data_IF_406677387279
#
_entry.id   IF_406677387279
#
_cell.length_a   1.000
_cell.length_b   1.000
_cell.length_c   1.000
_cell.angle_alpha   90.00
_cell.angle_beta   90.00
_cell.angle_gamma   90.00
#
_symmetry.space_group_name_H-M   'P 1'
#
loop_
_entity.id
_entity.type
_entity.pdbx_description
1 polymer ?
#
# COMPACT_ATOMS: atom_id res chain seq x y z
N UNK A 1 7.98 21.25 10.72
CA UNK A 1 8.34 19.98 10.52
C UNK A 1 7.45 19.70 8.71
N UNK A 2 8.47 20.36 7.46
CA UNK A 2 7.83 20.20 6.24
C UNK A 2 7.67 18.46 6.55
N UNK A 3 6.44 17.43 5.69
CA UNK A 3 6.35 16.59 5.40
C UNK A 3 5.87 16.32 3.86
N UNK A 4 6.90 16.33 2.55
CA UNK A 4 5.59 15.87 1.69
C UNK A 4 5.23 14.77 1.11
N UNK A 5 4.23 14.14 0.86
CA UNK A 5 3.79 12.73 0.53
C UNK A 5 3.58 13.06 -0.69
N UNK A 6 4.08 11.92 -1.14
CA UNK A 6 3.28 11.35 -2.34
C UNK A 6 2.25 9.59 -2.46
N UNK A 7 1.45 10.13 -2.59
CA UNK A 7 -0.16 8.92 -2.50
C UNK A 7 -0.51 8.19 -3.75
N UNK A 8 0.07 7.14 -4.34
CA UNK A 8 -0.81 6.68 -5.48
C UNK A 8 -1.90 5.38 -4.87
N UNK A 9 -2.63 5.44 -5.66
CA UNK A 9 -4.21 4.83 -4.75
C UNK A 9 -4.72 4.57 -6.08
N UNK A 10 -4.99 3.03 -6.22
CA UNK A 10 -6.21 2.14 -7.07
C UNK A 10 -7.28 1.75 -6.53
N UNK A 11 -8.17 1.42 -6.81
CA UNK A 11 -9.40 0.77 -6.65
C UNK A 11 -10.12 0.63 -7.74
N UNK A 12 -10.83 -0.82 -7.65
CA UNK A 12 -11.83 -1.22 -8.50
C UNK A 12 -13.51 -1.38 -7.83
N UNK A 13 -14.09 -0.43 -8.89
CA UNK A 13 -15.37 -0.60 -8.03
C UNK A 13 -16.28 -1.82 -8.21
N UNK A 14 -15.79 -2.35 -8.89
CA UNK A 14 -16.76 -3.61 -9.30
C UNK A 14 -16.13 -4.81 -8.11
N UNK A 15 -15.23 -4.93 -7.28
CA UNK A 15 -14.73 -6.08 -6.82
C UNK A 15 -14.43 -5.63 -5.41
N UNK A 16 -14.23 -4.49 -5.07
CA UNK A 16 -13.54 -3.93 -3.67
C UNK A 16 -12.31 -3.84 -3.50
N UNK A 17 -11.64 -4.31 -4.29
CA UNK A 17 -10.05 -4.11 -4.27
C UNK A 17 -9.74 -2.98 -4.34
N UNK A 18 -8.27 -2.92 -3.59
CA UNK A 18 -7.62 -1.56 -3.49
C UNK A 18 -5.77 -2.31 -3.13
N UNK A 19 -5.31 -1.03 -3.84
CA UNK A 19 -3.63 -1.04 -3.82
C UNK A 19 -3.35 0.00 -3.66
N UNK A 20 -2.31 0.37 -2.50
CA UNK A 20 -1.79 1.76 -2.27
C UNK A 20 0.11 1.83 -1.94
N UNK A 21 0.50 2.46 -2.53
CA UNK A 21 1.72 2.85 -2.86
C UNK A 21 2.25 4.34 -2.00
N UNK A 22 2.47 4.22 -1.07
CA UNK A 22 2.53 5.56 -0.21
C UNK A 22 4.10 6.20 -0.10
N UNK A 23 4.57 7.14 -0.35
CA UNK A 23 6.39 7.65 0.09
C UNK A 23 5.96 9.09 0.75
N UNK A 24 6.13 9.13 1.64
CA UNK A 24 6.19 9.96 3.10
C UNK A 24 7.81 10.39 3.59
N UNK A 25 8.09 11.46 3.46
CA UNK A 25 9.23 12.10 4.28
C UNK A 25 9.49 12.82 5.57
N UNK A 26 9.90 12.53 6.37
CA UNK A 26 9.68 14.36 7.46
C UNK A 26 11.50 14.46 7.55
N UNK A 27 11.34 16.10 7.27
CA UNK A 27 12.34 16.46 7.50
C UNK A 27 12.57 17.66 9.27
N UNK A 28 14.17 17.38 9.30
CA UNK A 28 14.54 18.12 10.58
C UNK A 28 15.30 19.51 10.18
N UNK A 29 14.52 20.86 10.56
CA UNK A 29 15.32 22.01 10.86
C UNK A 29 16.10 22.11 11.19
N UNK A 30 16.44 21.13 12.08
CA UNK A 30 17.53 21.98 12.63
C UNK A 30 19.00 20.60 12.21
N UNK A 31 18.81 19.75 11.88
CA UNK A 31 19.24 18.90 11.07
C UNK A 31 18.49 18.57 10.18
N UNK A 32 19.52 19.19 8.76
CA UNK A 32 18.67 19.22 7.26
C UNK A 32 19.07 17.47 6.78
N UNK A 33 20.64 17.35 7.33
CA UNK A 33 20.86 16.08 7.12
C UNK A 33 20.42 14.42 7.28
N UNK A 34 19.21 14.88 8.79
CA UNK A 34 19.02 13.95 9.26
C UNK A 34 17.33 13.68 8.37
N UNK A 35 16.85 13.38 7.74
CA UNK A 35 15.65 12.96 6.98
C UNK A 35 15.45 11.71 7.63
N UNK A 36 13.85 11.28 7.62
CA UNK A 36 13.27 10.09 7.33
C UNK A 36 12.25 9.76 6.35
N UNK A 37 12.92 8.65 5.47
CA UNK A 37 11.52 8.60 4.86
C UNK A 37 11.11 7.19 4.77
N UNK A 38 9.85 6.86 4.63
CA UNK A 38 9.04 5.58 4.60
C UNK A 38 8.38 5.55 3.20
N UNK A 39 8.36 4.34 2.34
CA UNK A 39 7.90 3.71 1.67
C UNK A 39 6.85 3.05 2.17
N UNK A 40 5.72 2.80 1.68
CA UNK A 40 4.80 1.77 1.86
C UNK A 40 3.84 1.34 0.68
N UNK A 41 4.24 -0.02 0.42
CA UNK A 41 2.92 -0.74 -0.34
C UNK A 41 2.34 -2.06 0.01
N UNK A 42 1.21 -1.45 0.08
CA UNK A 42 0.11 -2.70 0.68
C UNK A 42 -1.11 -2.69 -0.70
N UNK A 43 -1.59 -4.01 -0.15
CA UNK A 43 -3.01 -4.26 -1.30
C UNK A 43 -4.09 -5.15 -0.41
N UNK A 44 -5.50 -4.86 -0.28
CA UNK A 44 -6.31 -5.53 0.14
C UNK A 44 -7.92 -4.90 -0.46
N UNK A 45 -8.95 -4.92 0.38
CA UNK A 45 -9.93 -4.73 0.64
C UNK A 45 -10.69 -3.86 1.31
N UNK A 46 -11.46 -2.94 0.33
CA UNK A 46 -11.83 -1.71 0.99
C UNK A 46 -13.53 -1.78 1.13
N UNK A 47 -13.96 -0.82 2.13
CA UNK A 47 -14.97 -1.22 2.55
C UNK A 47 -15.81 0.49 2.99
N UNK A 48 -16.36 0.80 1.35
CA UNK A 48 -17.27 2.02 2.01
C UNK A 48 -18.96 1.85 3.21
N UNK A 49 -18.64 2.76 3.98
CA UNK A 49 -19.31 2.46 5.36
C UNK A 49 -20.66 3.47 4.82
N UNK A 50 -21.64 2.72 5.38
CA UNK A 50 -22.86 4.21 5.33
C UNK A 50 -22.66 5.58 5.76
N UNK A 51 -21.88 5.60 7.05
CA UNK A 51 -21.51 6.88 8.09
C UNK A 51 -20.34 7.76 6.76
N UNK A 52 -20.19 7.20 5.57
CA UNK A 52 -19.49 7.60 4.73
C UNK A 52 -17.49 7.49 5.00
N UNK A 53 -17.28 6.87 5.96
CA UNK A 53 -16.30 6.41 5.74
C UNK A 53 -15.63 5.41 5.09
N UNK A 54 -14.32 5.08 4.49
CA UNK A 54 -13.49 4.25 4.46
C UNK A 54 -12.85 3.43 5.23
N UNK A 55 -12.81 2.06 5.05
CA UNK A 55 -11.86 0.97 5.71
C UNK A 55 -10.94 0.35 4.98
N UNK A 56 -9.80 0.28 4.94
CA UNK A 56 -8.69 -0.62 3.91
C UNK A 56 -8.54 -1.53 4.73
N UNK A 57 -8.37 -2.69 4.36
CA UNK A 57 -7.99 -4.33 4.98
C UNK A 57 -7.22 -5.05 4.09
N UNK A 58 -5.67 -4.80 4.78
CA UNK A 58 -4.82 -5.42 3.57
C UNK A 58 -4.80 -6.94 3.64
N UNK A 59 -4.74 -7.33 2.83
CA UNK A 59 -4.40 -8.75 2.36
C UNK A 59 -3.53 -9.76 3.34
N UNK A 60 -2.63 -8.82 3.70
CA UNK A 60 -1.12 -9.33 4.54
C UNK A 60 0.39 -9.27 4.27
N UNK A 61 0.57 -8.91 2.66
CA UNK A 61 1.59 -9.24 1.96
C UNK A 61 2.30 -7.60 2.11
N UNK A 62 1.57 -6.64 2.04
CA UNK A 62 2.28 -5.21 2.51
C UNK A 62 3.16 -5.17 3.28
N UNK A 63 4.29 -4.46 2.38
CA UNK A 63 5.81 -4.23 3.17
C UNK A 63 5.91 -2.26 3.63
N UNK A 64 6.47 -2.38 4.30
CA UNK A 64 7.26 -0.91 4.56
C UNK A 64 8.81 -0.55 4.44
N UNK A 65 9.22 -0.18 4.03
CA UNK A 65 10.73 0.62 3.81
C UNK A 65 10.74 1.68 4.69
N UNK A 66 10.94 1.74 5.83
CA UNK A 66 12.01 3.28 6.45
C UNK A 66 13.70 3.27 6.33
N UNK A 67 13.73 4.63 5.99
CA UNK A 67 14.94 4.90 5.78
C UNK A 67 15.37 6.16 6.87
N UNK A 68 16.41 6.06 7.15
CA UNK A 68 16.96 7.34 8.34
C UNK A 68 18.09 7.05 8.01
N UNK A 69 18.46 8.86 7.65
CA UNK A 69 20.16 9.02 7.91
C UNK A 69 20.52 8.92 9.00
N UNK A 70 20.18 9.45 10.34
CA UNK A 70 21.09 9.58 11.89
C UNK A 70 20.50 8.48 12.51
N UNK A 71 19.58 7.51 12.25
CA UNK A 71 19.19 6.71 13.29
C UNK A 71 19.90 5.51 12.93
N UNK A 72 20.07 4.56 14.66
CA UNK A 72 20.46 3.63 14.88
C UNK A 72 19.96 2.28 13.60
N UNK A 73 19.07 2.59 12.96
CA UNK A 73 18.36 1.47 11.86
C UNK A 73 18.22 2.33 10.85
N UNK A 74 19.52 2.52 10.01
CA UNK A 74 19.53 3.36 8.27
C UNK A 74 18.04 3.07 7.34
N UNK A 75 18.48 2.01 7.77
CA UNK A 75 17.26 1.05 6.32
C UNK A 75 16.78 0.20 6.77
N UNK A 76 15.44 -0.29 7.54
CA UNK A 76 14.67 -1.48 7.22
C UNK A 76 13.56 -1.83 6.51
N UNK A 77 13.45 -3.28 6.40
CA UNK A 77 12.29 -3.48 5.94
C UNK A 77 11.03 -3.80 6.81
N UNK A 78 10.36 -4.00 6.82
CA UNK A 78 8.61 -4.60 7.78
C UNK A 78 7.83 -4.83 7.26
N UNK A 79 7.08 -6.11 7.37
CA UNK A 79 5.71 -6.35 7.41
C UNK A 79 4.46 -4.86 7.62
N UNK A 80 3.34 -4.91 6.30
CA UNK A 80 2.75 -3.39 6.35
C UNK A 80 1.54 -4.43 6.65
N UNK A 81 0.44 -4.62 7.91
CA UNK A 81 -0.64 -4.95 8.15
C UNK A 81 -1.29 -4.65 8.48
N UNK A 82 -1.50 -3.16 8.74
CA UNK A 82 -2.14 -2.32 9.27
C UNK A 82 -3.70 -1.95 8.45
N UNK A 83 -4.68 -2.08 9.57
CA UNK A 83 -6.03 -1.20 8.84
C UNK A 83 -6.13 -0.41 8.93
N UNK A 84 -6.16 0.91 8.13
CA UNK A 84 -6.40 2.12 8.01
C UNK A 84 -7.84 2.62 7.59
N UNK A 85 -8.14 3.17 8.33
CA UNK A 85 -9.07 3.93 8.41
C UNK A 85 -9.31 5.66 8.02
N UNK A 86 -10.02 6.26 6.83
CA UNK A 86 -10.34 7.35 6.57
C UNK A 86 -12.02 7.73 7.05
N UNK A 87 -11.98 8.76 7.82
CA UNK A 87 -13.32 8.90 8.42
C UNK A 87 -14.35 9.85 7.32
N UNK A 88 -13.52 10.63 6.60
CA UNK A 88 -14.46 11.00 4.67
C UNK A 88 -13.78 10.89 3.72
N UNK A 89 -14.13 11.05 2.23
CA UNK A 89 -13.66 10.67 1.43
C UNK A 89 -14.97 12.34 0.36
N UNK A 90 -14.34 11.95 -0.93
CA UNK A 90 -15.31 13.35 -1.73
C UNK A 90 -14.19 12.99 -2.74
N UNK A 91 -14.86 13.23 -4.09
CA UNK A 91 -14.24 13.51 -5.25
C UNK A 91 -15.24 15.26 -5.42
N UNK A 92 -13.79 15.77 -6.30
CA UNK A 92 -14.12 16.96 -6.91
C UNK A 92 -13.81 16.80 -8.27
N UNK A 93 -14.29 17.81 -9.35
CA UNK A 93 -13.88 18.34 -10.18
C UNK A 93 -13.05 19.80 -10.10
N UNK A 94 -11.36 19.52 -10.73
CA UNK A 94 -10.38 19.95 -11.15
C UNK A 94 -10.95 21.05 -12.02
N UNK A 95 -11.14 22.49 -12.69
CA UNK A 95 -10.85 22.99 -13.84
C UNK A 95 -9.64 22.84 -14.80
N UNK A 96 -8.27 22.32 -14.20
CA UNK A 96 -7.50 21.86 -14.47
C UNK A 96 -6.81 20.79 -14.69
N UNK A 97 -7.08 19.82 -14.11
CA UNK A 97 -6.39 18.39 -13.88
C UNK A 97 -7.48 17.20 -13.81
N UNK A 98 -9.33 17.84 -13.91
CA UNK A 98 -10.20 16.73 -13.85
C UNK A 98 -10.60 16.27 -12.70
N UNK A 99 -11.14 15.25 -12.46
CA UNK A 99 -11.42 14.73 -11.03
C UNK A 99 -10.52 14.31 -9.99
N UNK A 100 -10.85 15.01 -8.67
CA UNK A 100 -9.43 14.60 -7.74
C UNK A 100 -10.47 14.21 -6.30
N UNK A 101 -9.55 13.23 -5.90
CA UNK A 101 -10.15 12.30 -4.91
C UNK A 101 -9.63 13.16 -3.38
N UNK A 102 -10.39 13.41 -2.23
CA UNK A 102 -9.63 13.99 -1.10
C UNK A 102 -10.13 13.04 -0.33
N UNK A 103 -8.93 12.67 0.49
CA UNK A 103 -9.53 11.56 1.91
C UNK A 103 -8.96 12.31 3.04
N UNK A 104 -9.86 11.90 4.02
CA UNK A 104 -9.42 12.70 5.30
C UNK A 104 -9.19 11.56 6.14
N UNK A 105 -7.94 11.26 7.02
CA UNK A 105 -7.83 10.70 7.95
C UNK A 105 -8.80 10.62 8.91
N UNK A 106 -8.29 9.31 9.77
CA UNK A 106 -9.38 9.19 11.12
C UNK A 106 -9.47 10.23 12.24
N UNK A 107 -8.69 11.39 12.49
CA UNK A 107 -8.67 12.72 12.73
C UNK A 107 -9.29 13.82 12.07
N UNK A 108 -9.80 13.29 11.10
CA UNK A 108 -10.24 15.17 10.48
C UNK A 108 -9.53 15.40 9.25
N UNK A 109 -8.02 15.00 9.23
CA UNK A 109 -7.16 16.11 8.58
C UNK A 109 -6.83 15.75 7.30
N UNK A 110 -7.22 16.57 6.08
CA UNK A 110 -6.91 16.30 4.95
C UNK A 110 -5.86 15.01 4.92
N UNK A 111 -5.48 14.51 3.55
CA UNK A 111 -4.75 13.64 2.87
C UNK A 111 -4.33 14.57 1.73
N UNK A 112 -2.93 14.40 0.71
CA UNK A 112 -2.65 15.04 0.11
C UNK A 112 -3.77 14.64 -1.38
N UNK A 113 -4.25 15.50 -2.34
CA UNK A 113 -5.32 15.42 -2.77
C UNK A 113 -4.75 14.52 -3.98
N UNK A 114 -5.37 13.38 -4.53
CA UNK A 114 -5.10 12.44 -5.72
C UNK A 114 -6.02 12.55 -6.74
N UNK A 115 -4.97 12.89 -7.97
CA UNK A 115 -5.46 12.98 -9.54
C UNK A 115 -6.32 12.05 -10.12
N UNK A 116 -7.19 11.58 -10.80
CA UNK A 116 -7.36 10.86 -11.57
C UNK A 116 -6.38 10.67 -12.60
N UNK A 117 -6.27 9.64 -12.99
CA UNK A 117 -5.02 9.30 -14.10
C UNK A 117 -6.18 8.61 -15.07
N UNK A 118 -6.68 7.22 -14.55
CA UNK A 118 -7.61 6.47 -15.41
C UNK A 118 -8.99 5.78 -14.75
N UNK A 119 -9.70 5.69 -15.45
CA UNK A 119 -11.04 4.96 -15.23
C UNK A 119 -11.09 3.40 -15.27
N UNK A 120 -9.66 2.93 -16.00
CA UNK A 120 -9.54 1.35 -16.63
C UNK A 120 -8.20 1.07 -15.91
N UNK A 121 -7.64 0.90 -14.37
CA UNK A 121 -7.16 0.67 -13.18
C UNK A 121 -6.30 -0.77 -13.85
N UNK A 122 -5.46 -0.94 -14.07
CA UNK A 122 -4.72 -2.50 -14.06
C UNK A 122 -3.97 -2.55 -12.81
N UNK A 123 -4.84 -3.35 -11.59
CA UNK A 123 -4.13 -3.65 -10.18
C UNK A 123 -3.60 -5.51 -10.32
N UNK A 124 -2.44 -5.58 -9.73
CA UNK A 124 -1.96 -6.67 -9.31
C UNK A 124 -3.02 -7.45 -9.07
N UNK A 125 -2.30 -8.79 -9.08
CA UNK A 125 -3.73 -10.15 -8.27
C UNK A 125 -4.28 -10.02 -7.15
N UNK A 126 -5.39 -10.35 -6.93
CA UNK A 126 -6.17 -10.16 -6.58
C UNK A 126 -5.84 -11.67 -5.08
N UNK A 127 -4.55 -11.65 -4.76
CA UNK A 127 -3.99 -12.92 -3.81
C UNK A 127 -2.87 -12.17 -3.36
N UNK A 128 -2.45 -13.15 -2.14
CA UNK A 128 -1.38 -12.81 -1.07
C UNK A 128 -0.23 -12.96 -2.43
N UNK A 129 0.83 -11.92 -3.10
CA UNK A 129 1.62 -12.13 -3.82
C UNK A 129 2.95 -12.45 -2.82
N UNK A 130 2.94 -13.16 -1.78
CA UNK A 130 3.77 -13.77 -1.02
C UNK A 130 3.12 -15.09 -0.45
N UNK A 131 3.90 -16.32 0.06
CA UNK A 131 3.41 -17.27 0.36
C UNK A 131 4.40 -17.01 1.90
N UNK A 132 3.83 -16.48 2.77
CA UNK A 132 4.49 -16.31 4.34
C UNK A 132 4.73 -17.64 4.83
N UNK A 133 5.94 -18.45 4.89
CA UNK A 133 6.11 -19.74 5.78
C UNK A 133 6.79 -19.22 6.84
N UNK A 134 5.69 -19.02 7.88
CA UNK A 134 6.62 -19.06 8.76
C UNK A 134 8.02 -20.21 8.85
N UNK A 135 9.28 -19.68 9.65
CA UNK A 135 10.24 -20.27 9.22
C UNK A 135 9.91 -21.59 10.71
N UNK A 136 9.39 -22.57 10.19
CA UNK A 136 9.79 -23.75 11.19
C UNK A 136 11.02 -23.94 11.39
N UNK A 137 11.78 -23.62 12.74
CA UNK A 137 12.93 -23.97 12.93
C UNK A 137 13.01 -25.29 13.34
N UNK A 138 13.52 -26.66 12.54
CA UNK A 138 13.71 -27.82 12.89
C UNK A 138 14.44 -28.29 13.49
N UNK A 139 14.71 -27.98 15.01
CA UNK A 139 15.32 -28.61 15.66
C UNK A 139 15.90 -30.45 15.50
N UNK A 140 16.81 -30.22 15.15
CA UNK A 140 17.86 -31.61 15.21
C UNK A 140 18.15 -32.69 16.18
N UNK A 141 17.26 -34.06 16.35
CA UNK A 141 17.31 -34.88 16.87
C UNK A 141 17.43 -35.88 16.20
N UNK A 142 19.14 -36.70 16.11
CA UNK A 142 19.46 -37.93 15.72
C UNK A 142 19.18 -38.16 13.96
N UNK A 143 19.85 -36.76 13.35
CA UNK A 143 20.46 -37.11 12.08
C UNK A 143 19.62 -37.67 10.66
N UNK A 144 18.37 -37.74 10.72
CA UNK A 144 17.76 -37.54 9.71
C UNK A 144 17.26 -36.09 9.10
N UNK A 145 17.72 -35.61 8.43
CA UNK A 145 17.28 -34.32 7.64
C UNK A 145 16.70 -34.68 6.19
N UNK A 146 15.36 -34.40 6.53
CA UNK A 146 14.30 -34.47 5.11
C UNK A 146 13.37 -33.23 5.32
N UNK A 147 14.22 -32.55 4.17
CA UNK A 147 13.38 -31.05 3.49
C UNK A 147 13.53 -31.00 2.12
N UNK A 148 12.88 -31.38 0.77
CA UNK A 148 12.97 -31.17 -0.16
C UNK A 148 11.93 -29.88 -0.38
N UNK A 149 11.98 -29.60 -0.66
CA UNK A 149 10.74 -28.55 -1.73
C UNK A 149 11.54 -26.96 -2.03
N UNK A 150 11.83 -27.43 -3.90
CA UNK A 150 11.91 -26.79 -4.64
C UNK A 150 10.80 -26.03 -5.26
N UNK A 151 10.39 -24.78 -4.73
CA UNK A 151 8.86 -24.33 -5.11
C UNK A 151 9.64 -23.41 -7.01
N UNK A 152 9.10 -24.28 -7.70
CA UNK A 152 9.00 -23.73 -9.14
C UNK A 152 7.98 -22.24 -9.05
N UNK A 153 8.73 -21.30 -9.73
CA UNK A 153 7.86 -20.16 -9.84
C UNK A 153 6.67 -20.31 -10.52
N UNK A 154 6.13 -20.76 -10.54
CA UNK A 154 4.91 -20.59 -11.74
C UNK A 154 4.66 -19.07 -12.42
N UNK A 155 5.09 -18.90 -13.88
CA UNK A 155 5.12 -17.33 -14.29
C UNK A 155 3.73 -17.42 -14.09
N UNK A 156 3.09 -15.82 -13.84
CA UNK A 156 1.59 -15.83 -13.69
C UNK A 156 0.97 -15.38 -15.03
N UNK A 157 0.40 -16.24 -15.55
CA UNK A 157 -0.25 -16.18 -16.79
C UNK A 157 -0.57 -14.57 -16.95
N UNK A 158 -0.68 -13.71 -17.33
CA UNK A 158 -1.02 -12.50 -17.48
C UNK A 158 -2.43 -12.84 -18.52
N UNK A 159 -3.55 -12.72 -17.84
CA UNK A 159 -4.95 -12.33 -18.22
C UNK A 159 -5.16 -10.90 -19.19
N UNK A 160 -6.02 -11.28 -20.35
CA UNK A 160 -6.05 -10.13 -21.32
C UNK A 160 -6.74 -8.74 -20.31
N UNK A 161 -6.53 -7.65 -20.41
CA UNK A 161 -7.07 -6.73 -20.18
C UNK A 161 -8.70 -6.91 -20.30
N UNK A 162 -9.58 -7.48 -18.97
CA UNK A 162 -10.84 -6.93 -18.99
C UNK A 162 -11.15 -5.65 -18.19
N UNK A 163 -12.23 -4.76 -19.25
CA UNK A 163 -12.48 -3.90 -19.46
C UNK A 163 -13.08 -3.69 -17.56
N UNK A 164 -12.20 -3.74 -16.62
CA UNK A 164 -12.87 -3.32 -15.20
C UNK A 164 -12.81 -1.75 -14.82
N UNK A 165 -14.38 -1.70 -14.31
CA UNK A 165 -14.25 -0.41 -14.01
C UNK A 165 -13.36 0.09 -12.45
N UNK A 166 -12.57 0.93 -12.19
CA UNK A 166 -12.19 1.47 -11.42
C UNK A 166 -11.61 2.47 -11.55
N UNK A 167 -10.41 3.28 -10.52
CA UNK A 167 -9.88 4.12 -10.36
C UNK A 167 -8.65 4.42 -10.35
N UNK A 168 -7.60 4.44 -10.98
CA UNK A 168 -6.27 5.31 -10.44
C UNK A 168 -6.41 6.60 -10.13
N UNK A 169 -5.78 7.13 -8.84
CA UNK A 169 -5.41 8.17 -8.48
C UNK A 169 -4.07 8.29 -7.94
N UNK A 170 -3.47 9.59 -8.33
CA UNK A 170 -2.50 9.99 -8.39
C UNK A 170 -2.08 11.34 -7.19
N UNK A 171 -1.30 11.70 -6.25
CA UNK A 171 -0.65 13.18 -5.81
C UNK A 171 -0.62 13.73 -7.38
#
# INVERSE_FOLDING_TARGET
MLAARTDSFFSSADDGWYEIARFRYGSNASHPECVVSTVVWAHGTYDLLQNGSIVLTPAGDGYQQVQSTCGDNSNFMQNYNITELYQSWRIYTDVTFGPKLHLFQYDGSPVAPLFQLSTEPNMLPKQKLRNLVQQVVTTTSNGLVTTETLVARKAAKRHAPETRRGWFWRW
#
